data_IF_166131418015
#
_entry.id   IF_166131418015
#
_cell.length_a   1.000
_cell.length_b   1.000
_cell.length_c   1.000
_cell.angle_alpha   90.00
_cell.angle_beta   90.00
_cell.angle_gamma   90.00
#
_symmetry.space_group_name_H-M   'P 1'
#
loop_
_entity.id
_entity.type
_entity.pdbx_description
1 polymer ?
#
# COMPACT_ATOMS: atom_id res chain seq x y z
N UNK A 1 12.12 -21.91 9.53
CA UNK A 1 11.17 -20.78 8.66
C UNK A 1 10.59 -21.63 7.57
N UNK A 2 9.53 -21.58 7.36
CA UNK A 2 8.14 -22.76 6.40
C UNK A 2 9.01 -21.92 4.64
N UNK A 3 9.22 -23.12 4.50
CA UNK A 3 9.71 -23.19 2.73
C UNK A 3 10.18 -22.34 2.21
N UNK A 4 10.81 -21.54 1.71
CA UNK A 4 11.25 -20.55 0.81
C UNK A 4 10.31 -19.45 0.13
N UNK A 5 9.15 -20.23 -0.07
CA UNK A 5 8.02 -19.63 -0.61
C UNK A 5 7.59 -18.69 -0.58
N UNK A 6 7.91 -17.63 -1.09
CA UNK A 6 7.61 -16.06 -0.90
C UNK A 6 6.41 -15.80 -1.64
N UNK A 7 5.06 -14.83 -1.43
CA UNK A 7 3.90 -14.16 -2.39
C UNK A 7 4.70 -13.02 -2.92
N UNK A 8 4.22 -13.23 -4.25
CA UNK A 8 4.32 -11.83 -5.23
C UNK A 8 3.37 -10.84 -4.85
N UNK A 9 3.85 -9.80 -5.00
CA UNK A 9 2.48 -8.52 -4.61
C UNK A 9 3.19 -7.61 -5.84
N UNK A 10 2.03 -7.37 -6.74
CA UNK A 10 2.45 -6.75 -7.73
C UNK A 10 1.78 -5.60 -8.01
N UNK A 11 2.74 -4.31 -8.41
CA UNK A 11 2.29 -3.07 -7.74
C UNK A 11 2.49 -2.23 -6.24
N UNK A 12 2.71 -1.34 -5.94
CA UNK A 12 2.88 -0.46 -4.79
C UNK A 12 1.81 0.55 -4.69
N UNK A 13 1.03 0.88 -5.11
CA UNK A 13 -0.35 1.19 -5.00
C UNK A 13 -0.76 0.84 -3.30
N UNK A 14 -1.93 1.56 -2.71
CA UNK A 14 -2.40 1.57 -1.98
C UNK A 14 -2.94 -0.40 -1.39
N UNK A 15 -3.74 -0.57 -2.49
CA UNK A 15 -3.81 -2.29 -2.06
C UNK A 15 -2.66 -2.85 -2.02
N UNK A 16 -1.95 -2.72 -2.82
CA UNK A 16 -0.56 -3.43 -2.58
C UNK A 16 0.46 -3.19 -1.31
N UNK A 17 0.26 -2.09 -0.77
CA UNK A 17 1.12 -2.23 0.26
C UNK A 17 0.21 -2.77 1.35
N UNK A 18 -0.82 -2.60 1.89
CA UNK A 18 -1.77 -3.40 2.23
C UNK A 18 -1.55 -4.61 2.68
N UNK A 19 -1.51 -4.93 0.94
CA UNK A 19 -1.52 -6.46 0.79
C UNK A 19 -0.23 -7.22 1.34
N UNK A 20 0.56 -6.64 1.20
CA UNK A 20 2.44 -6.98 1.51
C UNK A 20 2.25 -6.73 3.14
N UNK A 21 1.66 -5.82 3.73
CA UNK A 21 1.89 -5.39 4.59
C UNK A 21 1.19 -6.73 6.06
N UNK A 22 0.36 -7.39 5.19
CA UNK A 22 -0.86 -7.90 5.82
C UNK A 22 -0.16 -9.23 5.96
N UNK A 23 0.65 -9.78 4.63
CA UNK A 23 1.38 -10.75 4.62
C UNK A 23 2.24 -11.11 5.32
N UNK A 24 3.47 -10.22 5.26
CA UNK A 24 4.48 -9.98 6.22
C UNK A 24 4.27 -9.72 7.91
N UNK A 25 3.57 -9.35 8.08
CA UNK A 25 2.80 -9.28 9.51
C UNK A 25 2.12 -10.65 9.97
N UNK A 26 2.19 -11.76 9.28
CA UNK A 26 1.61 -12.97 9.46
C UNK A 26 2.63 -13.79 9.20
N UNK A 27 4.11 -13.49 8.99
CA UNK A 27 4.86 -14.22 8.75
C UNK A 27 5.13 -14.76 7.97
N UNK A 28 4.43 -14.17 6.71
CA UNK A 28 4.80 -14.74 4.85
C UNK A 28 5.64 -13.88 4.29
N UNK A 29 6.72 -14.38 3.69
CA UNK A 29 7.51 -13.75 2.60
C UNK A 29 6.94 -12.89 1.72
N UNK A 30 7.23 -11.57 1.16
CA UNK A 30 6.88 -11.28 0.18
C UNK A 30 7.81 -10.66 -0.70
N UNK A 31 7.71 -10.50 -2.00
CA UNK A 31 8.29 -9.61 -2.88
C UNK A 31 7.35 -9.07 -3.50
N UNK A 32 7.81 -7.63 -3.85
CA UNK A 32 6.75 -6.27 -3.60
C UNK A 32 7.19 -6.13 -5.01
N UNK A 33 6.81 -5.88 -5.81
CA UNK A 33 7.32 -5.32 -7.25
C UNK A 33 6.58 -4.27 -7.56
N UNK A 34 7.58 -2.68 -7.99
CA UNK A 34 6.85 -2.07 -8.35
C UNK A 34 7.60 -1.11 -9.31
N UNK A 35 7.27 -0.65 -10.42
CA UNK A 35 7.44 0.02 -11.99
C UNK A 35 8.47 1.07 -11.52
N UNK A 36 7.93 1.92 -10.38
CA UNK A 36 8.51 3.54 -10.48
C UNK A 36 9.76 2.93 -9.46
N UNK A 37 10.78 3.67 -9.53
CA UNK A 37 10.78 4.88 -10.42
C UNK A 37 11.62 4.55 -11.95
N UNK A 38 11.59 3.43 -12.48
CA UNK A 38 12.04 3.14 -13.49
C UNK A 38 10.95 3.36 -15.00
N UNK A 39 9.67 3.43 -14.61
CA UNK A 39 8.74 3.40 -15.71
C UNK A 39 7.61 4.57 -14.83
N UNK A 40 7.25 5.25 -15.08
CA UNK A 40 6.18 6.11 -14.38
C UNK A 40 4.90 6.48 -15.64
N UNK A 41 3.57 5.77 -14.79
CA UNK A 41 1.84 6.40 -15.53
C UNK A 41 2.10 7.70 -15.24
N UNK A 42 1.66 8.17 -16.65
CA UNK A 42 1.08 9.92 -16.69
C UNK A 42 0.67 10.61 -15.36
N UNK A 43 -0.11 9.98 -14.20
CA UNK A 43 -0.28 10.10 -13.33
C UNK A 43 0.67 10.31 -12.05
N UNK A 44 1.29 9.34 -12.37
CA UNK A 44 2.51 9.02 -10.93
C UNK A 44 3.87 9.97 -11.02
N UNK A 45 3.71 10.82 -10.60
CA UNK A 45 5.21 11.47 -10.01
C UNK A 45 6.25 11.32 -8.65
N UNK A 46 6.10 10.61 -8.12
CA UNK A 46 6.27 10.09 -6.76
C UNK A 46 7.48 8.29 -6.93
N UNK A 47 8.33 8.33 -6.47
CA UNK A 47 9.20 7.35 -6.30
C UNK A 47 8.67 6.28 -5.33
N UNK A 48 7.70 7.02 -4.07
CA UNK A 48 7.11 6.32 -3.34
C UNK A 48 5.75 5.47 -3.81
N UNK A 49 5.63 4.83 -2.44
CA UNK A 49 4.38 3.63 -2.74
C UNK A 49 3.18 4.22 -2.32
N UNK A 50 2.13 3.97 -2.73
CA UNK A 50 0.76 4.36 -1.97
C UNK A 50 0.64 5.82 -2.40
N UNK A 51 0.78 6.60 -3.55
CA UNK A 51 0.99 7.71 -3.94
C UNK A 51 -0.42 7.75 -4.15
N UNK A 52 -0.81 9.43 -3.43
CA UNK A 52 -2.53 9.85 -3.74
C UNK A 52 -2.21 10.71 -5.14
N UNK A 53 -2.39 10.48 -6.27
CA UNK A 53 -2.40 11.38 -7.57
C UNK A 53 -3.23 12.23 -8.17
N UNK A 54 -4.90 12.06 -7.53
CA UNK A 54 -5.55 12.64 -7.14
C UNK A 54 -6.18 13.37 -5.73
N UNK A 55 -7.29 13.50 -5.28
CA UNK A 55 -7.70 13.89 -3.75
C UNK A 55 -6.53 13.57 -2.96
N UNK A 56 -6.20 14.21 -1.36
CA UNK A 56 -5.60 13.72 -0.54
C UNK A 56 -6.55 13.59 0.48
N UNK A 57 -7.82 13.55 0.46
CA UNK A 57 -8.98 12.62 1.33
C UNK A 57 -9.09 11.34 0.86
N UNK A 58 -9.36 10.62 1.85
CA UNK A 58 -9.61 9.43 1.72
C UNK A 58 -10.82 9.26 2.30
N UNK A 59 -12.00 10.15 2.32
CA UNK A 59 -13.56 10.23 2.44
C UNK A 59 -13.54 10.49 4.10
N UNK A 60 -14.98 10.19 4.12
CA UNK A 60 -15.28 10.25 5.79
C UNK A 60 -14.63 9.87 6.92
N UNK A 61 -14.12 9.73 7.70
CA UNK A 61 -14.03 9.15 8.79
C UNK A 61 -15.11 8.74 9.99
N UNK A 62 -16.05 8.97 9.83
CA UNK A 62 -17.22 8.94 10.70
C UNK A 62 -18.06 7.30 10.28
N UNK A 63 -17.90 6.84 11.48
CA UNK A 63 -18.62 5.59 11.24
C UNK A 63 -19.90 4.96 11.12
N UNK A 64 -20.42 6.34 11.13
CA UNK A 64 -21.90 6.69 9.92
C UNK A 64 -22.08 6.50 9.01
N UNK A 65 -21.04 6.06 8.26
CA UNK A 65 -20.43 6.80 6.57
C UNK A 65 -20.09 5.00 6.25
N UNK A 66 -19.83 4.67 5.07
CA UNK A 66 -19.45 3.58 4.81
C UNK A 66 -17.73 3.78 5.01
N UNK A 67 -17.37 4.58 4.04
CA UNK A 67 -16.02 4.65 4.03
C UNK A 67 -15.13 5.16 5.27
N UNK A 68 -15.81 5.31 6.67
CA UNK A 68 -15.29 5.94 7.30
C UNK A 68 -15.72 4.02 8.71
N UNK A 69 -16.65 3.50 8.37
CA UNK A 69 -17.36 2.11 9.01
C UNK A 69 -15.59 0.75 8.72
N UNK A 70 -15.69 1.12 7.19
CA UNK A 70 -14.50 0.73 6.48
C UNK A 70 -13.01 0.66 6.97
N UNK A 71 -12.97 1.85 7.72
CA UNK A 71 -11.61 2.46 8.19
C UNK A 71 -11.63 2.13 9.54
N UNK A 72 -12.67 2.01 10.60
CA UNK A 72 -13.03 1.66 11.73
C UNK A 72 -12.23 -0.31 11.68
N UNK A 73 -12.62 -0.97 10.68
CA UNK A 73 -12.47 -2.43 10.47
C UNK A 73 -10.89 -2.08 10.02
N UNK A 74 -10.21 -1.69 9.16
CA UNK A 74 -9.27 -1.61 8.97
C UNK A 74 -8.57 -1.51 10.45
N UNK A 75 -8.44 -0.43 10.81
CA UNK A 75 -8.00 -0.04 12.24
C UNK A 75 -7.66 -1.28 13.27
N UNK A 76 -8.96 -2.33 13.28
CA UNK A 76 -8.94 -3.40 14.15
C UNK A 76 -8.43 -4.23 13.54
N UNK A 77 -8.16 -4.55 12.07
CA UNK A 77 -7.10 -5.45 11.57
C UNK A 77 -5.69 -5.25 11.39
N UNK A 78 -5.67 -3.73 12.08
CA UNK A 78 -4.00 -3.29 12.00
C UNK A 78 -3.40 -2.45 10.58
N UNK A 79 -4.14 -2.21 9.76
CA UNK A 79 -4.27 -1.98 8.58
C UNK A 79 -2.69 -0.39 8.79
N UNK A 80 -1.90 -0.98 7.78
CA UNK A 80 -0.30 -0.11 7.51
C UNK A 80 -1.35 1.34 6.80
N UNK A 81 -2.18 1.08 5.89
CA UNK A 81 -2.47 1.86 5.05
C UNK A 81 -3.31 2.97 5.58
N UNK A 82 -4.60 2.53 6.72
CA UNK A 82 -4.90 3.55 7.93
C UNK A 82 -3.87 4.17 8.92
N UNK A 83 -3.37 3.54 9.34
CA UNK A 83 -2.71 4.16 10.24
C UNK A 83 -1.42 5.09 9.68
N UNK A 84 -0.86 5.26 8.67
CA UNK A 84 0.27 6.22 8.06
C UNK A 84 -0.96 7.02 7.18
N UNK A 85 -2.31 7.31 7.16
CA UNK A 85 -2.90 8.48 6.81
C UNK A 85 -3.59 9.13 8.59
N UNK A 86 -3.77 8.04 9.71
CA UNK A 86 -3.76 8.88 10.74
C UNK A 86 -2.45 9.58 11.55
N UNK A 87 -1.63 8.91 11.18
CA UNK A 87 -0.01 9.61 11.82
C UNK A 87 0.00 10.78 10.54
N UNK A 88 -0.32 11.02 9.40
CA UNK A 88 0.17 12.48 8.52
C UNK A 88 -1.47 12.42 7.89
N UNK A 89 -2.21 12.73 9.27
CA UNK A 89 -3.62 13.67 9.45
C UNK A 89 -3.60 14.61 8.93
N UNK A 90 -4.32 15.85 8.50
CA UNK A 90 -4.58 16.97 8.29
C UNK A 90 -5.86 17.68 7.96
N UNK A 91 -6.27 18.83 8.83
CA UNK A 91 -7.76 19.11 9.09
C UNK A 91 -8.32 19.35 7.65
N UNK A 92 -9.41 18.51 7.40
CA UNK A 92 -10.38 18.33 6.69
C UNK A 92 -11.92 18.26 7.05
N UNK A 93 -12.58 18.62 7.89
CA UNK A 93 -13.48 18.56 8.53
C UNK A 93 -13.87 17.15 8.76
N UNK A 94 -15.14 15.91 8.51
CA UNK A 94 -15.51 15.21 8.87
C UNK A 94 -14.55 14.17 7.90
N UNK A 95 -13.67 14.64 7.37
CA UNK A 95 -12.88 13.41 5.86
C UNK A 95 -11.55 13.21 6.97
N UNK A 96 -11.00 11.76 6.63
CA UNK A 96 -9.89 12.00 6.60
C UNK A 96 -9.05 12.41 5.53
N UNK A 97 -8.50 13.24 5.86
CA UNK A 97 -7.40 13.46 4.47
C UNK A 97 -5.65 13.42 4.96
N UNK A 98 -4.82 13.67 4.56
CA UNK A 98 -3.78 13.79 4.65
C UNK A 98 -2.85 14.49 3.99
N UNK A 99 -1.00 14.72 4.77
CA UNK A 99 -0.54 15.35 4.05
C UNK A 99 0.23 13.71 2.71
N UNK A 100 -0.02 14.61 1.84
CA UNK A 100 0.58 13.21 0.63
C UNK A 100 1.58 12.49 0.57
N UNK A 101 3.01 13.45 0.74
CA UNK A 101 4.01 12.79 0.70
C UNK A 101 4.18 11.88 2.02
N UNK A 102 3.75 13.11 3.33
CA UNK A 102 4.44 12.16 4.49
C UNK A 102 3.21 10.87 4.04
N UNK A 103 2.46 10.92 4.04
CA UNK A 103 1.98 9.44 3.80
C UNK A 103 2.13 7.95 3.09
N UNK A 104 2.79 8.66 1.74
CA UNK A 104 3.33 7.91 0.83
C UNK A 104 4.79 7.13 1.70
N UNK A 105 5.74 8.13 2.15
CA UNK A 105 6.77 8.46 2.82
C UNK A 105 6.67 7.03 3.65
N UNK A 106 5.88 7.46 4.59
CA UNK A 106 5.66 6.61 5.68
C UNK A 106 5.37 4.41 5.29
N UNK A 107 4.40 4.67 4.55
CA UNK A 107 4.40 3.57 3.64
C UNK A 107 5.43 2.81 2.94
N UNK A 108 6.27 3.95 2.38
CA UNK A 108 7.64 2.83 1.73
C UNK A 108 8.27 2.65 2.65
N UNK A 109 8.46 3.71 3.79
CA UNK A 109 10.08 3.06 4.95
C UNK A 109 9.62 2.00 6.11
N UNK A 110 7.92 2.00 5.93
CA UNK A 110 7.70 0.77 7.04
C UNK A 110 7.60 -0.65 6.16
N UNK A 111 7.33 -1.00 5.12
CA UNK A 111 7.37 -1.58 3.64
C UNK A 111 8.82 -2.12 3.44
N UNK A 112 9.79 -1.02 3.27
CA UNK A 112 11.13 -1.50 2.86
C UNK A 112 12.33 -1.92 4.03
N UNK A 113 11.76 -1.92 5.42
CA UNK A 113 12.32 -1.70 6.52
C UNK A 113 12.15 -3.23 7.13
N UNK A 114 11.15 -3.46 6.48
CA UNK A 114 10.14 -4.99 6.75
C UNK A 114 11.50 -6.18 6.79
N UNK A 115 11.60 -7.34 7.76
CA UNK A 115 12.68 -8.11 7.47
C UNK A 115 11.59 -9.37 6.41
N UNK A 116 10.59 -9.04 6.37
CA UNK A 116 10.02 -10.34 5.32
C UNK A 116 9.32 -9.49 3.99
N UNK A 117 9.69 -8.24 3.67
CA UNK A 117 9.21 -7.69 2.60
C UNK A 117 10.60 -7.65 1.53
N UNK A 118 10.82 -8.02 0.48
CA UNK A 118 11.68 -7.95 -0.32
C UNK A 118 11.03 -6.52 -1.68
N UNK A 119 11.63 -5.49 -2.07
CA UNK A 119 11.05 -4.24 -2.56
C UNK A 119 12.13 -4.68 -3.91
N UNK A 120 11.44 -4.81 -5.31
CA UNK A 120 11.80 -4.98 -6.50
C UNK A 120 11.49 -3.96 -7.68
N UNK A 121 12.34 -2.89 -7.95
CA UNK A 121 12.51 -1.94 -8.71
C UNK A 121 11.85 -2.32 -10.18
N UNK A 122 11.00 -3.18 -10.45
CA UNK A 122 10.87 -3.48 -11.84
C UNK A 122 9.50 -3.71 -12.30
N UNK A 123 9.15 -3.12 -13.97
CA UNK A 123 7.81 -3.96 -14.33
C UNK A 123 7.81 -5.04 -14.32
N UNK A 124 6.36 -5.26 -14.37
CA UNK A 124 6.43 -6.67 -14.46
C UNK A 124 5.43 -7.16 -15.56
N UNK A 125 5.76 -7.85 -16.59
CA UNK A 125 5.23 -7.91 -17.51
C UNK A 125 4.30 -9.81 -18.10
N UNK A 126 4.86 -10.21 -17.14
CA UNK A 126 4.20 -11.71 -17.01
C UNK A 126 3.86 -12.24 -15.63
N UNK A 127 3.20 -13.21 -15.23
CA UNK A 127 2.51 -13.83 -13.93
C UNK A 127 3.23 -15.21 -14.01
N UNK A 128 3.77 -15.33 -13.09
CA UNK A 128 4.87 -16.53 -12.82
C UNK A 128 3.28 -17.64 -12.40
N UNK A 129 2.81 -18.81 -13.05
CA UNK A 129 1.36 -19.20 -12.37
C UNK A 129 1.94 -20.34 -11.48
N UNK A 130 3.49 -20.63 -10.90
CA UNK A 130 3.50 -21.38 -9.86
C UNK A 130 3.90 -20.47 -8.59
N UNK A 131 3.65 -19.43 -8.95
CA UNK A 131 3.70 -18.30 -7.96
C UNK A 131 2.67 -17.85 -7.07
N UNK A 132 2.02 -17.79 -6.00
CA UNK A 132 1.21 -17.70 -5.55
C UNK A 132 1.14 -15.86 -5.59
N UNK A 133 0.35 -15.12 -6.50
CA UNK A 133 0.50 -13.71 -6.98
C UNK A 133 -0.84 -12.78 -6.84
N UNK A 134 -0.55 -11.61 -6.08
CA UNK A 134 -1.63 -10.71 -5.75
C UNK A 134 -1.20 -9.36 -6.81
N UNK A 135 -2.14 -9.54 -7.74
CA UNK A 135 -2.25 -8.38 -8.64
C UNK A 135 -2.86 -7.03 -8.22
N UNK A 136 -1.88 -5.86 -7.84
CA UNK A 136 -2.43 -4.46 -7.11
C UNK A 136 -2.02 -3.17 -8.14
N UNK A 137 -2.01 -3.50 -8.98
CA UNK A 137 -1.36 -2.58 -10.07
C UNK A 137 -2.44 -1.13 -10.55
N UNK A 138 -3.66 -1.21 -10.09
CA UNK A 138 -3.95 -0.10 -9.89
C UNK A 138 -5.13 0.55 -11.43
N UNK A 139 -5.16 1.49 -11.66
CA UNK A 139 -6.14 1.93 -12.67
C UNK A 139 -5.05 1.84 -13.97
N UNK A 140 -4.04 2.06 -13.92
CA UNK A 140 -3.04 2.57 -14.90
C UNK A 140 -1.50 1.98 -15.06
#
# INVERSE_FOLDING_TARGET
MRDGKRVRVIGAGLAGCEAAWQLARRGVGVLLSEMKPKSFSPAHSSEAFGELVCSNSLRSDSVQNAAGLLKEEMRRLGSLVIRAADENRVPAGSALAVDREGFSRTLTDVLTRHPLVTTERAEVTRIDTDTPTIVATGPL
#
